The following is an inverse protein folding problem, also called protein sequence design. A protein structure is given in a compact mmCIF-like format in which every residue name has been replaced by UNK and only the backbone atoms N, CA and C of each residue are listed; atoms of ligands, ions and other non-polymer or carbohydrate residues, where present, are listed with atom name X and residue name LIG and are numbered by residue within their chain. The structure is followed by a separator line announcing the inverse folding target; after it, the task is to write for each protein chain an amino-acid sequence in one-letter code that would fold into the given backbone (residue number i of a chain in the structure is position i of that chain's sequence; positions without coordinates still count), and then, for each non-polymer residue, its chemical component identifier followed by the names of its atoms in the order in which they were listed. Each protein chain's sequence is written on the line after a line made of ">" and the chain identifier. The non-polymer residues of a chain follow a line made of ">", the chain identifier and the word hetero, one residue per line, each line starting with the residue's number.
data_IF_438051396050
#
_entry.id   IF_438051396050
#
_cell.length_a   1.000
_cell.length_b   1.000
_cell.length_c   1.000
_cell.angle_alpha   90.00
_cell.angle_beta   90.00
_cell.angle_gamma   90.00
#
_symmetry.space_group_name_H-M   'P 1'
#
loop_
_entity.id
_entity.type
_entity.pdbx_description
1 polymer ?
#
# COMPACT_ATOMS: atom_id res chain seq x y z
N UNK A 1 -13.36 -7.71 -100.47
CA UNK A 1 -14.08 -8.15 -99.48
C UNK A 1 -12.69 -9.04 -98.65
N UNK A 2 -13.32 -8.65 -96.89
CA UNK A 2 -12.11 -9.59 -96.20
C UNK A 2 -12.22 -10.71 -96.28
N UNK A 3 -11.33 -11.43 -97.07
CA UNK A 3 -11.08 -12.47 -96.60
C UNK A 3 -11.13 -13.34 -95.40
N UNK A 4 -11.54 -13.70 -94.95
CA UNK A 4 -10.99 -14.52 -93.75
C UNK A 4 -10.05 -15.40 -93.94
N UNK A 5 -9.02 -15.37 -94.21
CA UNK A 5 -8.08 -16.45 -94.57
C UNK A 5 -7.71 -17.06 -93.54
N UNK A 6 -7.35 -18.60 -93.41
CA UNK A 6 -6.69 -19.34 -92.24
C UNK A 6 -5.89 -18.50 -91.67
N UNK A 7 -4.53 -17.70 -92.60
CA UNK A 7 -3.57 -16.93 -91.53
C UNK A 7 -3.85 -16.23 -90.33
N UNK A 8 -5.61 -15.29 -90.65
CA UNK A 8 -5.53 -14.57 -89.62
C UNK A 8 -6.16 -14.89 -88.59
N UNK A 9 -7.00 -16.74 -88.68
CA UNK A 9 -7.16 -17.17 -87.57
C UNK A 9 -6.00 -17.85 -86.90
N UNK A 10 -5.21 -18.09 -87.56
CA UNK A 10 -3.71 -18.96 -87.13
C UNK A 10 -3.19 -16.94 -86.15
N UNK A 11 -3.26 -16.13 -86.58
CA UNK A 11 -2.86 -14.94 -85.88
C UNK A 11 -3.85 -15.11 -84.76
N UNK A 12 -4.77 -14.42 -85.13
CA UNK A 12 -6.01 -14.68 -83.78
C UNK A 12 -5.71 -15.09 -82.50
N UNK A 13 -4.88 -16.77 -82.90
CA UNK A 13 -4.91 -18.07 -82.19
C UNK A 13 -3.58 -17.70 -81.30
N UNK A 14 -2.53 -17.15 -81.88
CA UNK A 14 -1.51 -16.50 -81.37
C UNK A 14 -0.73 -15.75 -80.66
N UNK A 15 -2.12 -14.68 -80.62
CA UNK A 15 -2.48 -13.35 -80.02
C UNK A 15 -2.70 -13.80 -78.53
N UNK A 16 -4.05 -14.64 -78.84
CA UNK A 16 -4.67 -15.46 -77.41
C UNK A 16 -3.64 -16.07 -76.71
N UNK A 17 -2.84 -16.82 -77.23
CA UNK A 17 -2.00 -17.57 -76.42
C UNK A 17 -1.12 -17.16 -75.81
N UNK A 18 -0.65 -15.60 -76.30
CA UNK A 18 0.49 -15.00 -76.02
C UNK A 18 0.19 -14.39 -74.36
N UNK A 19 -1.16 -13.62 -74.69
CA UNK A 19 -2.14 -13.07 -73.99
C UNK A 19 -2.27 -13.90 -72.78
N UNK A 20 -2.79 -15.43 -73.17
CA UNK A 20 -2.79 -16.07 -71.81
C UNK A 20 -1.27 -16.60 -71.16
N UNK A 21 -0.27 -16.84 -72.03
CA UNK A 21 1.26 -16.81 -71.06
C UNK A 21 1.38 -15.28 -70.77
N UNK A 22 1.22 -14.09 -70.73
CA UNK A 22 1.42 -12.66 -70.14
C UNK A 22 0.22 -12.31 -69.12
N UNK A 23 -0.70 -13.05 -69.15
CA UNK A 23 -1.95 -12.89 -68.03
C UNK A 23 -1.61 -13.68 -66.69
N UNK A 24 -0.80 -15.10 -67.15
CA UNK A 24 -0.36 -16.09 -65.99
C UNK A 24 1.41 -15.53 -65.89
N UNK A 25 1.60 -14.67 -66.66
CA UNK A 25 3.52 -14.99 -66.00
C UNK A 25 3.66 -13.42 -65.55
N UNK A 26 2.68 -12.62 -65.95
CA UNK A 26 2.65 -11.63 -65.34
C UNK A 26 1.96 -10.43 -64.64
N UNK A 27 0.69 -10.54 -65.20
CA UNK A 27 -0.48 -10.10 -64.13
C UNK A 27 -0.79 -10.46 -63.32
N UNK A 28 -0.98 -11.62 -63.18
CA UNK A 28 -1.07 -12.34 -62.21
C UNK A 28 -0.12 -12.38 -61.17
N UNK A 29 1.10 -12.64 -61.00
CA UNK A 29 2.29 -12.10 -60.26
C UNK A 29 2.29 -10.68 -59.89
N UNK A 30 2.56 -9.80 -60.17
CA UNK A 30 2.20 -8.70 -60.80
C UNK A 30 1.36 -7.55 -59.57
N UNK A 31 0.08 -8.11 -59.87
CA UNK A 31 -1.07 -7.48 -59.12
C UNK A 31 -0.66 -8.40 -57.54
N UNK A 32 -0.60 -9.76 -57.41
CA UNK A 32 -0.12 -10.42 -56.09
C UNK A 32 1.09 -9.27 -55.17
N UNK A 33 2.51 -9.04 -55.93
CA UNK A 33 3.09 -7.95 -55.31
C UNK A 33 2.17 -6.92 -54.81
N UNK A 34 1.48 -6.22 -55.76
CA UNK A 34 0.93 -4.91 -54.98
C UNK A 34 0.42 -4.93 -53.91
N UNK A 35 -0.56 -6.34 -54.09
CA UNK A 35 -1.72 -6.11 -52.98
C UNK A 35 -0.80 -6.48 -51.63
N UNK A 36 0.56 -7.53 -51.54
CA UNK A 36 1.05 -7.77 -50.65
C UNK A 36 1.83 -6.62 -50.06
N UNK A 37 2.21 -5.79 -50.82
CA UNK A 37 2.99 -4.60 -50.59
C UNK A 37 2.16 -3.45 -50.19
N UNK A 38 0.85 -2.81 -50.50
CA UNK A 38 -0.63 -2.39 -50.08
C UNK A 38 -0.82 -3.36 -48.26
N UNK A 39 -1.19 -4.61 -48.24
CA UNK A 39 -1.05 -5.60 -46.89
C UNK A 39 0.01 -5.07 -45.77
N UNK A 40 1.39 -5.32 -46.27
CA UNK A 40 2.38 -4.86 -45.36
C UNK A 40 2.08 -3.65 -44.83
N UNK A 41 1.87 -2.71 -45.36
CA UNK A 41 2.01 -1.54 -44.79
C UNK A 41 0.52 -1.12 -44.15
N UNK A 42 -0.56 -1.29 -44.66
CA UNK A 42 -1.37 -1.67 -43.93
C UNK A 42 -1.30 -2.18 -42.24
N UNK A 43 -0.65 -3.25 -42.35
CA UNK A 43 -0.20 -4.38 -41.34
C UNK A 43 0.64 -3.51 -40.33
N UNK A 44 1.47 -2.43 -40.83
CA UNK A 44 2.42 -2.02 -40.90
C UNK A 44 1.74 -0.80 -39.42
N UNK A 45 1.04 0.10 -40.20
CA UNK A 45 0.75 1.26 -39.87
C UNK A 45 -0.57 0.51 -38.24
N UNK A 46 -1.63 -0.74 -38.91
CA UNK A 46 -1.86 -1.13 -37.46
C UNK A 46 -1.61 -1.68 -36.53
N UNK A 47 -0.34 -1.65 -36.73
CA UNK A 47 0.45 -2.48 -35.38
C UNK A 47 1.46 -1.38 -34.65
N UNK A 48 1.73 -0.21 -35.32
CA UNK A 48 1.89 1.16 -34.86
C UNK A 48 1.29 1.71 -34.23
N UNK A 49 0.35 1.68 -34.46
CA UNK A 49 -1.34 2.50 -34.02
C UNK A 49 -1.83 1.87 -32.57
N UNK A 50 -1.79 -0.03 -32.65
CA UNK A 50 -1.90 -1.03 -31.45
C UNK A 50 -1.07 -0.49 -30.38
N UNK A 51 0.44 -0.40 -31.00
CA UNK A 51 1.25 -0.32 -30.07
C UNK A 51 1.20 0.96 -29.23
N UNK A 52 1.02 2.06 -30.12
CA UNK A 52 1.25 3.09 -29.26
C UNK A 52 -0.30 3.33 -28.15
N UNK A 53 -1.66 2.98 -28.39
CA UNK A 53 -2.81 2.76 -27.70
C UNK A 53 -2.61 1.53 -26.39
N UNK A 54 -1.84 0.37 -26.87
CA UNK A 54 -1.47 -0.23 -26.11
C UNK A 54 -0.40 0.07 -24.78
N UNK A 55 0.76 1.15 -25.17
CA UNK A 55 1.50 2.18 -24.33
C UNK A 55 0.59 2.89 -23.78
N UNK A 56 -0.08 3.90 -24.62
CA UNK A 56 -0.90 4.89 -23.80
C UNK A 56 -1.75 4.08 -22.67
N UNK A 57 -2.39 3.36 -23.11
CA UNK A 57 -3.30 2.30 -21.78
C UNK A 57 -2.59 1.90 -20.48
N UNK A 58 -1.10 1.40 -20.72
CA UNK A 58 -0.43 0.88 -20.04
C UNK A 58 0.54 1.91 -18.97
N UNK A 59 0.80 3.15 -19.26
CA UNK A 59 1.19 4.21 -18.55
C UNK A 59 -0.04 5.11 -18.27
N UNK A 60 -1.19 5.10 -18.57
CA UNK A 60 -2.56 5.31 -18.18
C UNK A 60 -2.83 4.58 -16.30
N UNK A 61 -2.17 2.99 -16.56
CA UNK A 61 -2.77 1.99 -15.50
C UNK A 61 -1.26 2.05 -14.71
N UNK A 62 -0.20 2.15 -15.01
CA UNK A 62 1.27 2.94 -14.06
C UNK A 62 0.79 3.84 -13.18
N UNK A 63 0.64 4.92 -13.56
CA UNK A 63 0.13 6.51 -13.34
C UNK A 63 -1.00 5.85 -12.42
N UNK A 64 -1.81 5.81 -12.54
CA UNK A 64 -3.61 5.49 -11.77
C UNK A 64 -2.93 4.47 -10.64
N UNK A 65 -2.13 3.51 -10.70
CA UNK A 65 -1.50 2.41 -9.77
C UNK A 65 -1.26 3.29 -8.88
N UNK A 66 0.37 4.27 -9.76
CA UNK A 66 0.88 4.65 -8.30
C UNK A 66 0.34 6.13 -7.26
N UNK A 67 -0.53 6.39 -8.22
CA UNK A 67 -1.80 7.76 -7.18
C UNK A 67 -2.25 6.65 -6.39
N UNK A 68 -2.98 5.40 -6.45
CA UNK A 68 -3.70 4.94 -5.62
C UNK A 68 -2.71 4.41 -4.33
N UNK A 69 -1.59 3.97 -4.52
CA UNK A 69 -0.75 3.31 -3.74
C UNK A 69 -0.15 4.35 -3.06
N UNK A 70 0.13 5.56 -3.61
CA UNK A 70 0.59 7.14 -2.83
C UNK A 70 -0.66 7.00 -1.54
N UNK A 71 -2.25 7.29 -2.01
CA UNK A 71 -3.28 7.43 -1.90
C UNK A 71 -3.41 6.36 -0.16
N UNK A 72 -3.07 5.07 -0.59
CA UNK A 72 -3.04 4.05 0.52
C UNK A 72 -2.02 4.38 1.43
N UNK A 73 -0.56 4.69 1.01
CA UNK A 73 0.19 5.05 2.23
C UNK A 73 0.24 6.30 2.95
N UNK A 74 -0.58 7.43 2.26
CA UNK A 74 -1.24 8.51 3.16
C UNK A 74 -1.95 8.36 4.33
N UNK A 75 -3.03 7.20 3.61
CA UNK A 75 -4.35 6.29 4.78
C UNK A 75 -3.81 5.92 6.04
N UNK A 76 -2.69 4.75 5.41
CA UNK A 76 -2.16 4.15 6.53
C UNK A 76 -1.22 4.65 7.73
N UNK A 77 -0.32 5.46 6.94
CA UNK A 77 0.57 6.37 7.66
C UNK A 77 -0.59 7.10 8.69
N UNK A 78 -1.39 7.76 8.54
CA UNK A 78 -2.05 8.55 9.17
C UNK A 78 -2.89 8.05 9.96
N UNK A 79 -3.25 6.77 9.86
CA UNK A 79 -4.12 5.47 10.72
C UNK A 79 -3.09 5.27 11.78
N UNK A 80 -1.43 4.70 11.50
CA UNK A 80 -1.03 4.50 12.44
C UNK A 80 -0.36 5.39 13.57
N UNK A 81 -0.63 6.92 13.00
CA UNK A 81 -0.07 7.92 13.75
C UNK A 81 -0.95 8.20 14.45
N UNK A 82 -2.50 8.18 14.63
CA UNK A 82 -3.69 8.66 15.44
C UNK A 82 -3.33 7.09 16.06
N UNK A 83 -2.89 5.73 16.15
CA UNK A 83 -3.11 5.07 16.60
C UNK A 83 -1.84 4.85 17.67
N UNK A 84 -0.58 5.53 17.28
CA UNK A 84 0.32 5.69 18.15
C UNK A 84 0.27 7.02 19.34
N UNK A 85 -0.74 8.15 18.62
CA UNK A 85 -0.87 8.75 19.56
C UNK A 85 -1.86 8.26 21.05
N UNK A 86 -2.90 7.58 20.58
CA UNK A 86 -3.65 7.23 20.94
C UNK A 86 -3.19 6.44 22.38
N UNK A 87 -2.47 5.24 21.93
CA UNK A 87 -1.83 4.23 22.60
C UNK A 87 -0.77 5.00 23.52
N UNK A 88 -0.57 5.79 23.45
CA UNK A 88 0.69 6.93 24.18
C UNK A 88 0.00 7.53 25.24
N UNK A 89 -1.35 8.52 24.82
CA UNK A 89 -2.59 8.66 25.66
C UNK A 89 -2.67 7.98 26.68
N UNK A 90 -3.18 6.39 26.09
CA UNK A 90 -3.41 5.78 27.23
C UNK A 90 -2.56 5.33 28.29
N UNK A 91 -1.23 4.96 27.93
CA UNK A 91 0.23 4.88 28.71
C UNK A 91 0.31 5.69 29.51
N UNK A 92 0.53 6.75 29.14
CA UNK A 92 0.05 8.33 29.78
C UNK A 92 -0.45 8.40 31.39
N UNK A 93 -2.03 7.81 30.60
CA UNK A 93 -2.85 8.14 31.53
C UNK A 93 -2.94 6.46 32.12
N UNK A 94 -2.41 5.39 31.84
CA UNK A 94 -2.03 4.52 33.27
C UNK A 94 -1.26 4.57 34.07
N UNK A 95 -0.26 5.61 33.78
CA UNK A 95 1.15 5.62 34.64
C UNK A 95 0.72 6.80 35.67
N UNK A 96 -0.45 7.95 35.04
CA UNK A 96 -0.59 8.61 36.18
C UNK A 96 -1.78 7.90 37.28
N UNK A 97 -2.73 7.18 36.71
CA UNK A 97 -3.54 6.46 37.60
C UNK A 97 -2.62 5.42 38.64
N UNK A 98 -1.83 4.79 38.13
CA UNK A 98 -0.76 3.79 39.12
C UNK A 98 0.17 4.67 40.06
N UNK A 99 0.57 6.17 39.44
CA UNK A 99 1.33 6.79 40.41
C UNK A 99 0.27 7.53 41.75
N UNK A 100 -1.22 7.36 40.82
CA UNK A 100 -1.93 8.30 42.39
C UNK A 100 -2.15 6.95 43.06
N UNK A 101 -2.81 5.71 42.94
CA UNK A 101 -2.73 4.68 43.63
C UNK A 101 -1.85 4.04 44.63
N UNK A 102 -0.43 4.73 44.25
CA UNK A 102 1.15 4.29 44.93
C UNK A 102 1.24 5.17 45.87
N UNK A 103 0.78 6.55 45.83
CA UNK A 103 1.11 7.72 46.47
C UNK A 103 -0.35 7.98 47.45
N UNK A 104 -1.63 7.24 47.49
CA UNK A 104 -2.55 6.79 48.25
C UNK A 104 -2.31 5.94 49.49
N UNK A 105 -1.70 4.81 48.62
CA UNK A 105 -1.07 3.34 49.57
C UNK A 105 -0.59 3.85 50.52
N UNK A 106 0.78 4.76 50.19
CA UNK A 106 1.79 5.16 50.74
C UNK A 106 0.94 5.78 52.07
N UNK A 107 -0.04 7.42 51.64
CA UNK A 107 -0.08 8.10 52.15
C UNK A 107 -0.94 7.25 53.59
N UNK A 108 -1.77 6.75 52.88
CA UNK A 108 -2.45 5.44 53.79
C UNK A 108 -1.41 5.03 54.81
N UNK A 109 -0.38 4.36 54.50
CA UNK A 109 0.47 3.49 55.15
C UNK A 109 1.32 4.45 56.09
N UNK A 110 1.51 5.79 56.05
CA UNK A 110 2.09 6.51 56.54
C UNK A 110 1.09 6.93 57.97
N UNK A 111 0.11 7.03 57.64
CA UNK A 111 -0.80 7.52 58.96
C UNK A 111 -1.09 6.42 59.56
N UNK A 112 -0.96 5.18 59.42
CA UNK A 112 -1.12 3.60 60.05
C UNK A 112 0.34 3.80 61.34
N UNK A 113 1.69 3.93 60.88
CA UNK A 113 2.76 4.15 60.98
C UNK A 113 2.62 5.02 62.18
N UNK A 114 2.06 6.31 61.94
CA UNK A 114 2.05 7.60 62.63
C UNK A 114 1.27 7.11 64.24
N UNK A 115 -0.14 6.58 63.38
CA UNK A 115 -0.96 6.42 64.58
C UNK A 115 -0.36 5.36 65.53
N UNK A 116 0.64 4.34 65.56
CA UNK A 116 1.60 3.37 65.26
C UNK A 116 2.11 3.74 66.67
N UNK A 117 3.01 4.43 66.21
CA UNK A 117 3.88 5.22 66.54
C UNK A 117 3.44 6.22 67.99
N UNK A 118 2.47 6.68 67.26
CA UNK A 118 1.94 8.15 69.16
C UNK A 118 1.54 6.90 70.02
N UNK A 119 0.83 6.08 69.87
CA UNK A 119 0.68 4.46 70.48
C UNK A 119 2.07 4.29 71.61
N UNK A 120 2.40 3.99 70.88
CA UNK A 120 3.70 3.03 71.04
C UNK A 120 4.45 4.05 72.50
N UNK A 121 4.53 5.35 71.54
CA UNK A 121 4.66 6.64 72.97
C UNK A 121 4.40 6.84 73.99
N UNK A 122 3.05 6.96 73.98
CA UNK A 122 1.69 7.30 74.69
C UNK A 122 2.52 5.67 76.12
N UNK A 123 2.72 4.63 75.36
CA UNK A 123 2.47 3.28 76.52
C UNK A 123 4.19 3.74 77.30
N UNK A 124 5.00 3.88 76.64
CA UNK A 124 6.32 4.43 76.88
C UNK A 124 6.15 5.43 77.79
N UNK A 125 5.70 6.23 78.04
CA UNK A 125 5.09 7.32 78.68
C UNK A 125 4.55 7.02 79.75
N UNK A 126 3.57 6.76 80.15
CA UNK A 126 3.23 5.94 81.12
C UNK A 126 3.72 4.49 81.95
N UNK A 127 4.53 4.34 81.09
CA UNK A 127 5.76 3.29 81.98
C UNK A 127 6.89 4.48 82.38
N UNK A 128 7.44 5.01 82.12
CA UNK A 128 8.26 5.99 83.15
C UNK A 128 7.74 6.81 84.00
N UNK A 129 6.61 7.20 83.68
CA UNK A 129 5.29 7.80 84.74
C UNK A 129 5.69 7.28 85.99
N UNK A 130 5.17 5.65 86.06
CA UNK A 130 4.92 4.85 86.87
C UNK A 130 5.90 4.31 87.38
N UNK A 131 7.60 4.26 86.70
CA UNK A 131 8.86 3.58 87.50
C UNK A 131 8.99 5.36 88.34
N UNK A 132 8.93 6.25 88.10
CA UNK A 132 9.55 7.85 88.22
C UNK A 132 8.28 7.81 89.62
N UNK A 133 6.72 7.13 89.54
CA UNK A 133 5.99 7.51 90.77
C UNK A 133 6.44 6.25 91.83
N UNK A 134 6.92 5.26 91.32
CA UNK A 134 7.51 3.28 92.34
C UNK A 134 8.87 4.27 93.31
N UNK A 135 9.90 5.37 92.35
CA UNK A 135 11.05 5.44 92.60
C UNK A 135 10.91 6.82 93.83
N UNK A 136 9.81 7.75 93.70
CA UNK A 136 9.46 8.69 94.83
C UNK A 136 8.71 8.10 96.21
N UNK A 137 7.88 6.89 95.86
CA UNK A 137 7.56 6.64 96.75
C UNK A 137 8.19 5.57 97.89
N UNK A 138 9.15 5.43 96.79
CA UNK A 138 10.75 4.40 97.79
C UNK A 138 11.40 5.51 98.45
N UNK A 139 11.45 6.53 98.30
CA UNK A 139 12.14 7.91 98.95
C UNK A 139 11.31 8.95 100.10
N UNK A 140 10.34 8.17 100.17
CA UNK A 140 9.46 8.99 101.55
C UNK A 140 9.04 7.80 102.61
N UNK A 141 9.96 6.82 102.92
CA UNK A 141 9.78 5.92 103.35
C UNK A 141 11.05 5.66 104.36
#
# INVERSE_FOLDING_TARGET
>A
MLEINFTLIILAANFLILMYILNKNLFLPLSKILEQRQEKVKKSLENAKKFTEVSQMKENEYIGTISEEKKRIIREQAETKKEAVNTSTQLIKKAQDEANRKLNEVKESLMKEKTEAKKELSTYAESIAKELAEKIINIQG
#
